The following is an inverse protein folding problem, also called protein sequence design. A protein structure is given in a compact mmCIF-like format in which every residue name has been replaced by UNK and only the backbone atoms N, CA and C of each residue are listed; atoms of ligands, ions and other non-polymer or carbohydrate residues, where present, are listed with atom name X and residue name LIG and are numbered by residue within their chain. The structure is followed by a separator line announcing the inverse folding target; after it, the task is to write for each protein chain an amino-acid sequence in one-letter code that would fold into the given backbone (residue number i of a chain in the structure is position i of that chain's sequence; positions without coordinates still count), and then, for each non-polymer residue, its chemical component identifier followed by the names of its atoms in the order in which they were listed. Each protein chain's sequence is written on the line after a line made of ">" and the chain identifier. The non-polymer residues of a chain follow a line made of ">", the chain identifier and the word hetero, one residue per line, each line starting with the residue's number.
data_IF_870267970484
#
_entry.id   IF_870267970484
#
_cell.length_a   1.000
_cell.length_b   1.000
_cell.length_c   1.000
_cell.angle_alpha   90.00
_cell.angle_beta   90.00
_cell.angle_gamma   90.00
#
_symmetry.space_group_name_H-M   'P 1'
#
loop_
_entity.id
_entity.type
_entity.pdbx_description
1 polymer ?
#
# COMPACT_ATOMS: atom_id res chain seq x y z
N UNK A 1 -9.88 -8.04 -38.27
CA UNK A 1 -10.78 -7.47 -37.10
C UNK A 1 -9.43 -6.86 -36.46
N UNK A 2 -8.42 -7.70 -35.86
CA UNK A 2 -6.89 -7.43 -34.74
C UNK A 2 -6.21 -6.32 -35.52
N UNK A 3 -6.23 -6.48 -37.06
CA UNK A 3 -5.54 -5.73 -37.57
C UNK A 3 -5.88 -3.97 -37.65
N UNK A 4 -6.55 -3.85 -37.39
CA UNK A 4 -7.58 -2.62 -37.75
C UNK A 4 -7.60 -2.05 -36.55
N UNK A 5 -7.70 -2.54 -35.36
CA UNK A 5 -7.90 -2.73 -33.98
C UNK A 5 -6.42 -1.96 -33.39
N UNK A 6 -4.73 -2.80 -33.61
CA UNK A 6 -3.96 -2.74 -33.57
C UNK A 6 -3.30 -1.26 -34.22
N UNK A 7 -4.32 -0.86 -34.99
CA UNK A 7 -3.64 0.37 -35.91
C UNK A 7 -4.44 1.67 -34.96
N UNK A 8 -5.62 1.33 -35.01
CA UNK A 8 -6.25 2.32 -34.19
C UNK A 8 -5.91 2.41 -32.65
N UNK A 9 -5.37 1.65 -31.63
CA UNK A 9 -4.62 1.66 -30.55
C UNK A 9 -3.13 2.91 -30.93
N UNK A 10 -2.40 2.11 -31.89
CA UNK A 10 -1.00 2.48 -31.92
C UNK A 10 -1.10 4.04 -32.58
N UNK A 11 -2.17 4.54 -33.84
CA UNK A 11 -2.51 5.56 -33.48
C UNK A 11 -3.37 7.14 -32.06
N UNK A 12 -3.52 6.45 -31.42
CA UNK A 12 -4.30 7.11 -29.95
C UNK A 12 -2.83 6.95 -28.88
N UNK A 13 -2.32 6.03 -29.08
CA UNK A 13 -0.48 5.99 -28.00
C UNK A 13 0.24 7.06 -29.20
N UNK A 14 0.48 7.32 -30.24
CA UNK A 14 1.24 8.41 -30.72
C UNK A 14 0.43 9.62 -30.48
N UNK A 15 -0.10 9.73 -30.67
CA UNK A 15 -1.41 11.06 -30.60
C UNK A 15 -0.81 11.53 -28.74
N UNK A 16 -1.14 10.57 -27.57
CA UNK A 16 -0.73 10.50 -26.35
C UNK A 16 0.94 11.11 -26.33
N UNK A 17 1.51 10.58 -26.98
CA UNK A 17 3.23 10.63 -26.82
C UNK A 17 3.30 12.36 -27.32
N UNK A 18 2.81 12.51 -28.57
CA UNK A 18 3.00 13.98 -28.86
C UNK A 18 2.56 15.21 -28.18
N UNK A 19 1.61 14.67 -26.88
CA UNK A 19 0.82 15.32 -26.38
C UNK A 19 1.85 15.78 -25.00
N UNK A 20 2.50 15.04 -24.18
CA UNK A 20 3.21 14.61 -23.46
C UNK A 20 4.85 15.19 -23.50
N UNK A 21 4.60 15.35 -25.01
CA UNK A 21 6.56 16.08 -25.50
C UNK A 21 6.11 17.78 -25.63
N UNK A 22 4.85 18.25 -25.59
CA UNK A 22 5.22 19.92 -25.73
C UNK A 22 5.65 20.26 -24.13
N UNK A 23 6.48 20.92 -24.18
CA UNK A 23 7.61 21.89 -23.47
C UNK A 23 6.91 22.89 -22.37
N UNK A 24 5.75 23.36 -22.40
CA UNK A 24 5.16 24.03 -21.89
C UNK A 24 4.06 23.22 -20.71
N UNK A 25 4.61 23.11 -19.80
CA UNK A 25 4.13 23.37 -18.26
C UNK A 25 3.40 22.02 -18.24
N UNK A 26 3.37 20.66 -18.05
CA UNK A 26 2.68 19.74 -17.67
C UNK A 26 1.14 20.45 -16.61
N UNK A 27 0.46 20.54 -16.84
CA UNK A 27 -1.31 20.36 -15.75
C UNK A 27 -1.21 19.10 -15.51
N UNK A 28 -2.03 18.32 -14.58
CA UNK A 28 -2.25 17.38 -14.34
C UNK A 28 -3.38 16.79 -15.39
N UNK A 29 -2.94 16.55 -16.39
CA UNK A 29 -3.55 15.73 -18.20
C UNK A 29 -4.60 14.44 -17.45
N UNK A 30 -6.30 14.98 -17.60
CA UNK A 30 -6.88 13.77 -17.15
C UNK A 30 -7.00 13.57 -18.62
N UNK A 31 -7.49 12.12 -19.01
CA UNK A 31 -7.53 11.19 -19.85
C UNK A 31 -8.97 11.76 -20.85
N UNK A 32 -9.88 12.25 -19.52
CA UNK A 32 -11.48 12.54 -19.92
C UNK A 32 -10.97 14.03 -20.55
N UNK A 33 -10.23 14.64 -20.58
CA UNK A 33 -9.85 15.89 -21.35
C UNK A 33 -9.40 16.01 -22.57
N UNK A 34 -9.09 15.21 -22.72
CA UNK A 34 -7.71 15.00 -23.94
C UNK A 34 -8.75 14.24 -24.83
N UNK A 35 -9.45 12.99 -24.52
CA UNK A 35 -10.02 12.04 -25.47
C UNK A 35 -11.79 12.28 -25.38
N UNK A 36 -12.31 12.53 -26.38
CA UNK A 36 -13.40 12.89 -26.95
C UNK A 36 -14.45 11.30 -26.39
N UNK A 37 -15.44 11.76 -25.99
CA UNK A 37 -16.54 10.57 -25.97
C UNK A 37 -16.17 9.11 -26.85
N UNK A 38 -15.97 9.63 -28.18
CA UNK A 38 -16.17 8.43 -29.15
C UNK A 38 -14.76 7.80 -28.97
N UNK A 39 -13.46 8.32 -28.89
CA UNK A 39 -12.29 7.96 -28.96
C UNK A 39 -12.57 6.81 -26.90
N UNK A 40 -12.89 7.61 -26.14
CA UNK A 40 -13.23 6.46 -24.78
C UNK A 40 -14.18 5.62 -25.32
N UNK A 41 -15.22 5.66 -26.09
CA UNK A 41 -15.55 4.80 -26.45
C UNK A 41 -15.13 3.35 -27.52
N UNK A 42 -13.99 3.75 -28.04
CA UNK A 42 -13.58 2.53 -28.68
C UNK A 42 -12.54 2.22 -27.69
N UNK A 43 -11.59 2.39 -26.90
CA UNK A 43 -10.60 1.85 -25.86
C UNK A 43 -11.99 1.08 -24.85
N UNK A 44 -12.96 1.26 -24.95
CA UNK A 44 -13.92 0.84 -24.39
C UNK A 44 -14.08 -0.68 -24.77
N UNK A 45 -14.48 -0.61 -26.23
CA UNK A 45 -15.20 -1.39 -27.11
C UNK A 45 -13.48 -2.51 -27.63
N UNK A 46 -12.52 -1.91 -27.45
CA UNK A 46 -10.92 -2.64 -27.50
C UNK A 46 -11.20 -3.85 -26.12
N UNK A 47 -11.12 -2.78 -25.47
CA UNK A 47 -11.44 -3.67 -23.80
C UNK A 47 -11.97 -4.73 -23.90
N UNK A 48 -13.39 -4.94 -24.21
CA UNK A 48 -14.40 -5.92 -24.17
C UNK A 48 -13.85 -6.56 -25.23
N UNK A 49 -13.68 -6.75 -26.23
CA UNK A 49 -12.88 -7.71 -27.10
C UNK A 49 -12.17 -8.58 -26.76
N UNK A 50 -10.71 -7.51 -26.07
CA UNK A 50 -9.32 -8.11 -25.26
C UNK A 50 -9.83 -9.19 -24.11
N UNK A 51 -11.22 -8.82 -23.67
CA UNK A 51 -11.45 -9.90 -22.36
C UNK A 51 -12.48 -10.80 -22.92
N UNK A 52 -13.13 -10.98 -23.61
CA UNK A 52 -14.02 -11.78 -23.95
C UNK A 52 -13.87 -13.80 -24.45
N UNK A 53 -12.55 -13.39 -25.27
CA UNK A 53 -11.84 -14.44 -25.73
C UNK A 53 -11.49 -15.92 -24.67
N UNK A 54 -11.38 -15.41 -23.20
CA UNK A 54 -11.53 -16.37 -22.23
C UNK A 54 -12.31 -16.88 -21.44
N UNK A 55 -13.53 -17.31 -21.73
CA UNK A 55 -14.25 -18.04 -21.39
C UNK A 55 -15.30 -19.50 -22.25
N UNK A 56 -14.79 -20.47 -22.29
CA UNK A 56 -15.72 -21.54 -22.81
C UNK A 56 -15.25 -22.42 -22.56
N UNK A 57 -15.15 -23.35 -21.05
CA UNK A 57 -15.69 -24.84 -21.34
C UNK A 57 -16.31 -25.00 -19.58
N UNK A 58 -17.40 -25.18 -19.39
CA UNK A 58 -18.13 -26.11 -18.62
C UNK A 58 -17.16 -27.45 -18.02
N UNK A 59 -17.22 -27.83 -17.49
CA UNK A 59 -16.81 -29.16 -16.80
C UNK A 59 -15.13 -29.01 -16.36
N UNK A 60 -15.43 -29.22 -14.95
CA UNK A 60 -14.74 -29.61 -13.53
C UNK A 60 -14.99 -28.95 -12.35
N UNK A 61 -15.04 -30.32 -11.78
CA UNK A 61 -15.99 -30.50 -9.89
C UNK A 61 -14.44 -30.28 -9.20
N UNK A 62 -14.77 -30.86 -8.06
CA UNK A 62 -14.76 -29.76 -7.44
C UNK A 62 -13.28 -30.34 -6.09
N UNK A 63 -11.74 -29.80 -6.14
CA UNK A 63 -11.10 -29.83 -4.98
C UNK A 63 -10.04 -28.52 -5.08
N UNK A 64 -9.55 -28.51 -4.13
CA UNK A 64 -8.54 -27.63 -3.20
C UNK A 64 -8.20 -26.04 -4.33
N UNK A 65 -9.10 -25.45 -4.11
CA UNK A 65 -8.61 -23.78 -4.15
C UNK A 65 -9.59 -23.13 -2.98
N UNK A 66 -9.56 -22.32 -2.05
CA UNK A 66 -10.13 -21.43 -1.44
C UNK A 66 -9.80 -19.93 -2.08
N UNK A 67 -10.03 -19.81 -3.21
CA UNK A 67 -10.02 -18.75 -4.14
C UNK A 67 -11.21 -17.61 -2.92
N UNK A 68 -10.43 -16.17 -2.92
CA UNK A 68 -11.07 -15.13 -1.79
C UNK A 68 -11.94 -14.79 -2.88
N UNK A 69 -13.12 -14.78 -2.46
CA UNK A 69 -14.69 -14.16 -3.26
C UNK A 69 -14.12 -12.74 -3.11
N UNK A 70 -14.00 -11.97 -4.64
CA UNK A 70 -13.82 -10.52 -4.55
C UNK A 70 -14.94 -9.71 -3.38
N UNK A 71 -15.95 -9.99 -3.32
CA UNK A 71 -16.90 -9.56 -2.29
C UNK A 71 -16.31 -9.39 -0.61
N UNK A 72 -15.05 -10.07 -0.45
CA UNK A 72 -14.52 -9.97 0.59
C UNK A 72 -13.43 -8.99 0.79
N UNK A 73 -13.70 -8.33 -0.07
CA UNK A 73 -11.89 -7.32 -0.55
C UNK A 73 -12.85 -6.01 -0.73
N UNK A 74 -14.26 -5.68 -0.59
CA UNK A 74 -14.51 -4.46 -0.80
C UNK A 74 -14.92 -3.56 0.18
N UNK A 75 -14.12 -2.29 0.11
CA UNK A 75 -13.92 -1.23 1.03
C UNK A 75 -15.38 -1.32 2.08
N UNK A 76 -15.11 -1.72 3.20
CA UNK A 76 -16.94 -1.31 4.09
C UNK A 76 -16.80 0.27 3.92
N UNK A 77 -17.74 0.79 3.48
CA UNK A 77 -18.11 2.07 4.01
C UNK A 77 -18.16 2.57 5.00
N UNK A 78 -17.75 3.19 5.95
CA UNK A 78 -18.53 3.31 7.25
C UNK A 78 -19.61 3.95 7.35
N UNK A 79 -20.82 2.92 7.05
CA UNK A 79 -22.02 3.79 7.53
C UNK A 79 -21.84 4.20 9.12
N UNK A 80 -22.24 5.58 9.14
CA UNK A 80 -22.07 6.09 11.02
C UNK A 80 -23.11 4.98 11.34
N UNK A 81 -23.23 4.55 12.45
CA UNK A 81 -23.68 3.24 13.32
C UNK A 81 -24.71 4.57 14.00
N UNK A 82 -26.14 4.26 13.59
CA UNK A 82 -27.31 4.43 13.93
C UNK A 82 -27.84 3.10 14.31
N UNK A 83 -27.34 2.95 15.53
CA UNK A 83 -28.56 2.11 16.88
C UNK A 83 -28.53 0.68 16.21
N UNK A 84 -28.27 0.45 15.63
CA UNK A 84 -28.15 -1.21 15.11
C UNK A 84 -27.07 -2.74 15.89
N UNK A 85 -27.75 -3.41 16.41
CA UNK A 85 -27.45 -4.31 17.44
C UNK A 85 -26.28 -5.01 16.64
N UNK A 86 -25.03 -4.56 17.68
CA UNK A 86 -23.57 -5.06 17.37
C UNK A 86 -23.84 -6.34 16.94
N UNK A 87 -23.94 -7.18 16.01
CA UNK A 87 -23.66 -8.82 15.94
C UNK A 87 -22.55 -8.76 16.62
N UNK A 88 -22.82 -10.02 16.81
CA UNK A 88 -21.53 -10.55 17.89
C UNK A 88 -20.34 -10.97 17.32
N UNK A 89 -19.16 -10.25 16.78
CA UNK A 89 -18.05 -11.08 16.44
C UNK A 89 -18.27 -12.59 17.01
N UNK A 90 -18.06 -13.66 15.85
CA UNK A 90 -17.75 -14.62 16.81
C UNK A 90 -16.11 -14.81 16.07
N UNK A 91 -15.27 -14.56 17.23
CA UNK A 91 -14.20 -15.21 17.35
C UNK A 91 -13.83 -16.77 16.74
N UNK A 92 -13.17 -16.94 15.33
CA UNK A 92 -12.46 -18.25 14.78
C UNK A 92 -13.42 -18.82 14.29
N UNK A 93 -14.56 -18.10 13.12
CA UNK A 93 -14.78 -18.33 11.84
C UNK A 93 -14.20 -18.16 10.60
N UNK A 94 -14.66 -18.87 9.69
CA UNK A 94 -13.62 -18.36 8.48
C UNK A 94 -12.90 -17.39 8.05
N UNK A 95 -14.19 -16.36 8.39
CA UNK A 95 -13.87 -15.14 8.09
C UNK A 95 -12.88 -14.31 9.50
N UNK A 96 -12.24 -14.83 10.11
CA UNK A 96 -11.70 -14.66 10.93
C UNK A 96 -9.77 -14.73 10.31
N UNK A 97 -9.09 -13.75 9.84
CA UNK A 97 -8.09 -13.39 9.69
C UNK A 97 -6.75 -14.67 9.89
N UNK A 98 -7.06 -14.25 11.33
CA UNK A 98 -5.92 -15.56 11.80
C UNK A 98 -5.84 -17.12 11.81
N UNK A 99 -7.52 -17.03 11.50
CA UNK A 99 -7.78 -18.58 11.52
C UNK A 99 -7.15 -18.73 10.21
N UNK A 100 -7.54 -18.18 9.07
CA UNK A 100 -6.51 -17.98 7.41
C UNK A 100 -5.14 -18.09 7.70
N UNK A 101 -4.60 -17.48 8.35
CA UNK A 101 -2.92 -18.19 8.37
C UNK A 101 -2.87 -18.65 9.39
N UNK A 102 -3.88 -19.41 10.24
CA UNK A 102 -3.57 -20.73 11.21
C UNK A 102 -3.34 -22.01 10.14
N UNK A 103 -4.77 -22.08 8.89
CA UNK A 103 -5.03 -23.02 8.38
C UNK A 103 -4.36 -23.05 6.90
N UNK A 104 -3.44 -21.92 6.81
CA UNK A 104 -2.73 -21.72 5.75
C UNK A 104 -1.73 -23.14 5.16
N UNK A 105 -2.16 -23.79 4.34
CA UNK A 105 -1.33 -24.67 3.86
C UNK A 105 -0.25 -24.76 3.51
N UNK A 106 -0.10 -23.49 2.95
CA UNK A 106 1.58 -23.02 2.15
C UNK A 106 1.98 -21.55 2.11
N UNK A 107 2.85 -21.55 2.15
CA UNK A 107 3.23 -20.39 2.23
C UNK A 107 2.49 -19.54 0.50
N UNK A 108 1.91 -18.19 0.53
CA UNK A 108 1.86 -17.93 -0.90
C UNK A 108 3.06 -17.59 -1.57
N UNK A 109 3.24 -18.01 -2.82
CA UNK A 109 4.33 -17.52 -3.72
C UNK A 109 4.30 -16.06 -3.63
N UNK A 110 5.39 -15.95 -3.69
CA UNK A 110 5.69 -14.27 -4.31
C UNK A 110 5.49 -13.97 -5.61
N UNK A 111 5.25 -12.59 -5.62
CA UNK A 111 3.66 -12.12 -6.74
C UNK A 111 5.15 -11.84 -7.86
N UNK A 112 4.39 -12.51 -9.36
CA UNK A 112 5.80 -12.45 -10.35
C UNK A 112 6.69 -11.21 -10.88
N UNK A 113 5.41 -10.09 -10.51
CA UNK A 113 5.96 -8.74 -10.71
C UNK A 113 7.25 -8.74 -9.52
N UNK A 114 7.63 -9.37 -8.55
CA UNK A 114 8.77 -9.15 -7.66
C UNK A 114 9.62 -10.43 -7.94
N UNK A 115 9.40 -11.35 -8.31
CA UNK A 115 10.22 -12.48 -8.83
C UNK A 115 10.88 -11.73 -10.34
N UNK A 116 10.54 -11.12 -10.79
CA UNK A 116 10.71 -10.17 -12.30
C UNK A 116 11.75 -9.72 -11.76
N UNK A 117 11.57 -8.88 -10.60
CA UNK A 117 12.06 -7.55 -10.69
C UNK A 117 13.40 -8.01 -9.39
N UNK A 118 13.41 -9.04 -8.61
CA UNK A 118 14.36 -9.96 -7.88
C UNK A 118 15.47 -10.54 -9.17
N UNK A 119 15.18 -11.05 -10.36
CA UNK A 119 15.75 -11.73 -10.84
C UNK A 119 16.39 -10.97 -11.88
N UNK A 120 15.77 -9.85 -11.87
CA UNK A 120 16.32 -8.42 -13.36
C UNK A 120 17.60 -7.73 -12.67
N UNK A 121 17.13 -8.09 -11.04
CA UNK A 121 18.01 -7.11 -10.12
C UNK A 121 18.67 -8.05 -8.99
N UNK A 122 19.36 -8.88 -9.13
CA UNK A 122 19.81 -9.94 -8.23
C UNK A 122 20.78 -9.11 -7.36
N UNK A 123 21.79 -8.53 -7.51
CA UNK A 123 22.19 -6.96 -6.39
C UNK A 123 21.65 -6.24 -6.66
N UNK A 124 20.92 -5.62 -7.13
CA UNK A 124 20.23 -4.37 -7.25
C UNK A 124 19.29 -4.64 -6.12
N UNK A 125 19.26 -4.77 -5.37
CA UNK A 125 19.29 -2.91 -4.28
C UNK A 125 18.56 -2.14 -4.80
N UNK A 126 17.42 -1.84 -5.23
CA UNK A 126 17.19 -0.66 -6.35
C UNK A 126 14.98 -0.34 -6.01
N UNK A 127 15.28 -0.28 -4.48
CA UNK A 127 13.74 -0.06 -3.97
C UNK A 127 13.23 0.97 -4.72
N UNK A 128 14.25 2.10 -5.03
CA UNK A 128 13.58 3.00 -6.35
C UNK A 128 12.99 2.63 -7.52
N UNK A 129 13.78 1.87 -8.11
CA UNK A 129 13.56 1.11 -9.50
C UNK A 129 12.32 0.26 -9.13
N UNK A 130 12.39 -0.56 -8.29
CA UNK A 130 11.15 -1.46 -8.11
C UNK A 130 9.50 -0.60 -7.85
N UNK A 131 9.34 1.04 -6.94
CA UNK A 131 8.72 1.66 -6.93
C UNK A 131 8.06 2.37 -8.00
N UNK A 132 9.28 2.71 -8.89
CA UNK A 132 9.15 3.47 -10.05
C UNK A 132 8.50 2.13 -11.04
N UNK A 133 8.87 1.23 -11.18
CA UNK A 133 8.39 -0.04 -12.03
C UNK A 133 6.77 -0.14 -11.60
N UNK A 134 6.24 0.66 -10.30
CA UNK A 134 4.51 0.08 -9.92
C UNK A 134 4.03 1.53 -10.36
N UNK A 135 4.99 2.48 -10.76
CA UNK A 135 4.29 3.84 -12.11
C UNK A 135 4.16 5.03 -10.57
N UNK A 136 4.92 4.45 -9.16
CA UNK A 136 4.64 5.22 -7.99
C UNK A 136 6.09 5.52 -7.58
N UNK A 137 6.78 6.49 -8.13
CA UNK A 137 7.69 7.41 -7.39
C UNK A 137 7.07 8.54 -7.18
N UNK A 138 7.23 8.85 -5.31
CA UNK A 138 6.97 9.62 -4.89
C UNK A 138 7.87 10.39 -5.39
N UNK A 139 7.71 11.77 -5.21
CA UNK A 139 8.81 13.01 -5.30
C UNK A 139 9.22 13.56 -4.29
N UNK A 140 9.35 12.71 -3.67
CA UNK A 140 10.04 12.85 -2.04
C UNK A 140 11.64 12.16 -2.06
N UNK A 141 12.73 13.18 -2.81
CA UNK A 141 13.51 13.49 -2.75
C UNK A 141 14.63 13.49 -2.55
N UNK A 142 14.68 15.07 -2.38
CA UNK A 142 15.68 16.22 -1.93
C UNK A 142 14.62 17.59 -1.02
N UNK A 143 15.16 16.98 0.23
CA UNK A 143 14.51 18.34 1.20
C UNK A 143 15.80 18.89 2.37
N UNK A 144 15.81 20.08 2.20
CA UNK A 144 17.02 20.64 2.81
C UNK A 144 17.10 21.28 3.80
N UNK A 145 15.63 22.13 4.53
CA UNK A 145 14.77 22.40 5.44
C UNK A 145 13.40 22.38 5.96
N UNK A 146 13.33 23.02 7.14
CA UNK A 146 12.32 22.62 7.80
C UNK A 146 10.84 22.94 7.22
N UNK A 147 10.76 24.05 6.59
CA UNK A 147 9.88 23.77 5.53
C UNK A 147 9.42 23.05 4.21
N UNK A 148 10.60 22.86 3.95
CA UNK A 148 10.72 21.19 3.15
C UNK A 148 9.57 20.03 4.08
N UNK A 149 10.56 19.90 4.49
CA UNK A 149 9.82 18.69 5.78
C UNK A 149 8.21 18.54 6.19
N UNK A 150 7.80 19.92 6.39
CA UNK A 150 6.45 20.04 6.02
C UNK A 150 6.07 19.98 5.12
N UNK A 151 5.98 20.43 3.95
CA UNK A 151 6.13 20.10 1.96
C UNK A 151 5.89 18.80 1.94
N UNK A 152 7.17 18.22 2.96
CA UNK A 152 7.55 16.28 2.38
C UNK A 152 6.36 15.48 2.75
N UNK A 153 6.09 15.89 3.93
CA UNK A 153 4.92 15.27 4.75
C UNK A 153 3.60 15.57 4.29
N UNK A 154 3.09 16.71 3.60
CA UNK A 154 1.97 17.12 3.06
C UNK A 154 2.26 16.55 1.53
N UNK A 155 3.46 16.38 0.46
CA UNK A 155 3.26 15.46 -0.67
C UNK A 155 3.22 13.83 -0.23
N UNK A 156 3.94 13.71 1.12
CA UNK A 156 3.56 12.21 1.46
C UNK A 156 2.20 11.32 1.63
N UNK A 157 1.80 12.85 2.62
CA UNK A 157 0.33 12.37 2.65
C UNK A 157 -0.75 12.44 1.72
N UNK A 158 -0.46 13.31 0.96
CA UNK A 158 -1.33 13.11 -0.49
C UNK A 158 -1.46 12.40 -0.71
N UNK A 159 -0.03 11.53 -0.97
CA UNK A 159 0.15 10.40 -1.57
C UNK A 159 -0.33 8.93 -1.46
N UNK A 160 -0.10 9.19 -0.24
CA UNK A 160 -0.87 7.81 1.06
C UNK A 160 -2.57 7.92 0.46
N UNK A 161 -3.18 9.15 0.47
CA UNK A 161 -4.22 9.42 0.21
C UNK A 161 -4.55 8.95 -1.51
N UNK A 162 -3.99 8.87 -2.17
CA UNK A 162 -4.09 8.46 -3.92
C UNK A 162 -4.13 6.75 -3.76
N UNK A 163 -2.82 6.53 -3.26
CA UNK A 163 -2.86 5.02 -3.10
C UNK A 163 -4.17 4.24 -2.13
N UNK A 164 -4.41 4.95 -1.36
CA UNK A 164 -5.66 4.33 -0.37
C UNK A 164 -6.89 4.38 -1.30
N UNK A 165 -6.96 5.48 -2.52
CA UNK A 165 -7.89 5.49 -3.48
C UNK A 165 -7.71 4.39 -4.16
N UNK A 166 -6.83 3.83 -4.91
CA UNK A 166 -6.37 2.82 -5.45
C UNK A 166 -6.86 1.83 -5.14
N UNK A 167 -7.67 0.58 -5.35
CA UNK A 167 -8.17 -0.43 -5.14
C UNK A 167 -6.90 -1.24 -5.52
N UNK A 168 -6.52 -2.28 -4.80
CA UNK A 168 -6.37 -3.67 -4.28
C UNK A 168 -4.38 -3.64 -5.27
N UNK A 169 -4.64 -3.43 -6.20
CA UNK A 169 -3.29 -3.82 -7.49
C UNK A 169 -2.33 -3.19 -6.77
N UNK A 170 -2.10 -2.23 -5.72
CA UNK A 170 -1.14 -1.37 -5.05
C UNK A 170 -1.10 -1.78 -3.50
N UNK A 171 -1.50 -2.68 -2.90
CA UNK A 171 -2.10 -3.23 -1.66
C UNK A 171 -1.50 -3.39 -0.65
N UNK A 172 0.30 -3.94 -1.58
CA UNK A 172 1.72 -4.17 -1.06
C UNK A 172 2.21 -2.53 -0.35
N UNK A 173 1.18 -1.73 -0.95
CA UNK A 173 2.52 -0.27 -0.93
C UNK A 173 1.78 0.62 0.31
N UNK A 174 0.69 0.17 0.04
CA UNK A 174 -0.78 0.47 1.50
C UNK A 174 0.00 -0.06 2.65
N UNK A 175 0.51 -1.10 2.96
CA UNK A 175 1.30 -2.12 4.11
C UNK A 175 2.66 -1.09 4.27
N UNK A 176 3.32 -0.60 3.24
CA UNK A 176 4.55 -0.39 3.65
C UNK A 176 4.29 1.83 4.05
N UNK A 177 3.30 1.85 3.61
CA UNK A 177 2.66 3.52 3.99
C UNK A 177 2.14 3.09 5.29
N UNK A 178 1.79 2.46 5.55
CA UNK A 178 0.93 2.31 7.09
C UNK A 178 2.44 1.88 8.12
N UNK A 179 2.96 1.30 7.46
CA UNK A 179 4.25 1.34 8.19
C UNK A 179 5.22 2.43 8.15
N UNK A 180 5.56 3.51 7.02
CA UNK A 180 6.08 4.69 7.17
C UNK A 180 5.57 5.44 8.12
N UNK A 181 4.03 5.77 8.20
CA UNK A 181 3.31 6.29 9.00
C UNK A 181 3.98 5.81 10.62
N UNK A 182 4.29 4.81 11.33
CA UNK A 182 4.06 4.18 11.89
C UNK A 182 5.76 4.63 12.38
N UNK A 183 6.63 4.56 11.56
CA UNK A 183 8.20 4.86 11.70
C UNK A 183 8.15 6.33 11.90
N UNK A 184 7.52 7.06 11.05
CA UNK A 184 7.39 8.75 10.81
C UNK A 184 7.25 9.39 12.92
N UNK A 185 5.86 8.03 13.09
CA UNK A 185 5.60 8.69 14.84
C UNK A 185 7.10 8.01 15.89
N UNK A 186 7.84 6.85 15.42
CA UNK A 186 8.73 6.42 16.14
C UNK A 186 10.38 7.54 16.03
N UNK A 187 10.37 8.13 14.66
CA UNK A 187 11.37 9.49 14.60
C UNK A 187 11.26 10.67 15.65
N UNK A 188 9.73 10.99 15.56
CA UNK A 188 9.26 12.01 16.30
C UNK A 188 9.33 11.91 17.78
N UNK A 189 9.06 10.23 18.55
CA UNK A 189 8.90 10.04 19.73
C UNK A 189 9.77 8.58 19.31
N UNK A 190 10.62 8.46 19.62
CA UNK A 190 12.24 7.06 19.32
C UNK A 190 11.36 5.91 20.69
N UNK A 191 10.81 6.67 22.07
CA UNK A 191 10.58 5.78 22.89
C UNK A 191 8.99 5.72 23.51
N UNK A 192 8.38 6.26 22.49
CA UNK A 192 6.79 6.13 21.88
C UNK A 192 6.62 4.82 21.63
N UNK A 193 5.17 4.33 21.50
CA UNK A 193 4.15 3.18 21.01
C UNK A 193 4.05 3.45 20.06
N UNK A 194 4.58 4.37 18.64
CA UNK A 194 4.34 4.61 17.73
C UNK A 194 2.85 5.12 17.72
N UNK A 195 1.67 5.22 18.55
CA UNK A 195 0.67 5.57 18.65
C UNK A 195 0.22 6.80 19.00
N UNK A 196 -0.74 7.52 18.31
CA UNK A 196 -0.92 9.29 18.11
C UNK A 196 -2.03 9.17 19.35
N UNK A 197 -1.53 9.31 21.06
CA UNK A 197 -2.15 9.57 21.82
C UNK A 197 -1.69 11.07 22.42
N UNK A 198 -1.88 11.21 23.32
CA UNK A 198 -1.91 12.95 23.52
C UNK A 198 -0.93 13.72 24.02
N UNK A 199 0.08 12.97 24.07
CA UNK A 199 1.46 12.92 24.09
C UNK A 199 1.99 12.89 23.03
N UNK A 200 1.70 12.30 21.92
CA UNK A 200 2.29 12.16 20.69
C UNK A 200 1.28 13.36 19.75
N UNK A 201 0.19 13.59 19.83
CA UNK A 201 -0.65 14.72 19.23
C UNK A 201 -0.20 15.98 19.54
N UNK A 202 1.04 16.67 20.75
CA UNK A 202 0.86 17.62 20.95
C UNK A 202 2.51 17.79 20.11
N UNK A 203 3.21 16.56 19.75
CA UNK A 203 4.33 17.10 19.43
C UNK A 203 4.11 16.81 17.77
N UNK A 204 3.33 15.99 16.84
CA UNK A 204 2.92 16.39 16.09
C UNK A 204 2.24 17.38 15.26
N UNK A 205 1.54 18.09 16.23
CA UNK A 205 1.02 19.92 16.04
C UNK A 205 1.59 20.63 16.12
N UNK A 206 2.78 20.05 17.16
CA UNK A 206 4.11 21.14 16.51
C UNK A 206 4.97 21.06 15.51
N UNK A 207 5.22 19.86 14.88
CA UNK A 207 5.56 19.83 14.19
C UNK A 207 4.93 19.96 12.52
N UNK A 208 3.49 20.16 12.72
CA UNK A 208 2.61 20.69 11.60
C UNK A 208 2.65 21.91 12.15
N UNK A 209 2.72 22.50 12.91
CA UNK A 209 2.54 23.92 13.07
C UNK A 209 2.88 25.44 11.93
N UNK A 210 4.25 24.95 11.24
CA UNK A 210 4.81 25.75 10.19
C UNK A 210 3.82 25.90 8.91
N UNK A 211 2.70 24.38 8.70
CA UNK A 211 2.28 24.39 7.45
C UNK A 211 1.00 25.25 7.35
N UNK A 212 0.49 25.84 6.10
CA UNK A 212 -0.89 26.61 6.30
C UNK A 212 -1.50 25.39 5.52
N UNK A 213 -2.41 24.64 6.62
CA UNK A 213 -3.50 24.16 6.27
C UNK A 213 -4.25 24.42 5.60
N UNK A 214 -4.83 25.94 5.60
CA UNK A 214 -6.08 26.25 4.84
C UNK A 214 -5.91 26.70 3.38
N UNK A 215 -4.63 26.93 2.84
CA UNK A 215 -3.98 27.54 1.95
C UNK A 215 -4.35 25.69 0.88
N UNK A 216 -3.70 25.15 1.83
CA UNK A 216 -3.64 23.49 1.46
C UNK A 216 -5.07 22.57 1.37
N UNK A 217 -6.33 23.69 1.44
CA UNK A 217 -7.79 22.90 1.47
C UNK A 217 -7.56 21.77 2.32
N UNK A 218 -7.05 21.79 3.52
CA UNK A 218 -7.05 20.86 4.55
C UNK A 218 -6.95 20.88 5.85
N UNK A 219 -8.22 20.23 6.85
CA UNK A 219 -8.30 20.74 8.39
C UNK A 219 -7.08 19.49 8.80
N UNK A 220 -6.39 20.55 10.11
CA UNK A 220 -5.74 19.43 10.51
C UNK A 220 -5.98 18.25 11.16
N UNK A 221 -6.62 18.43 11.85
CA UNK A 221 -7.37 17.46 12.53
C UNK A 221 -7.70 16.14 12.12
N UNK A 222 -8.14 16.58 10.54
CA UNK A 222 -8.13 15.22 9.76
C UNK A 222 -7.32 14.42 9.48
N UNK A 223 -6.41 15.80 9.49
CA UNK A 223 -4.51 15.29 8.78
C UNK A 223 -4.13 14.29 10.16
N UNK A 224 -4.38 14.28 11.43
CA UNK A 224 -3.77 14.06 12.27
C UNK A 224 -4.36 13.28 12.65
N UNK A 225 -6.32 12.74 12.22
CA UNK A 225 -6.60 11.37 12.63
C UNK A 225 -6.46 10.37 11.53
N UNK A 226 -5.94 10.71 10.34
CA UNK A 226 -5.20 9.70 9.20
C UNK A 226 -4.49 9.36 9.23
N UNK A 227 -3.20 9.68 10.18
CA UNK A 227 -2.33 9.99 10.55
C UNK A 227 -1.80 8.91 11.64
N UNK A 228 -3.07 8.80 12.32
CA UNK A 228 -3.42 8.15 13.59
C UNK A 228 -3.84 7.02 13.21
N UNK A 229 -4.89 6.42 12.42
CA UNK A 229 -5.35 5.42 12.13
C UNK A 229 -4.62 4.94 11.10
N UNK A 230 -3.32 4.74 9.99
CA UNK A 230 -2.40 4.70 9.53
C UNK A 230 -1.51 4.74 10.65
N UNK A 231 -0.78 5.17 11.11
CA UNK A 231 0.29 4.59 12.62
C UNK A 231 -0.43 3.77 13.12
N UNK A 232 -1.23 3.34 13.75
CA UNK A 232 -1.62 2.13 14.48
C UNK A 232 -1.74 1.18 13.05
N UNK A 233 -2.57 1.20 12.46
CA UNK A 233 -1.79 0.12 11.45
C UNK A 233 -0.40 -0.28 11.14
N UNK A 234 0.12 0.58 10.40
CA UNK A 234 2.19 0.62 10.89
C UNK A 234 2.31 -0.60 11.82
N UNK A 235 1.78 0.14 13.14
CA UNK A 235 2.46 -0.42 14.53
C UNK A 235 2.32 -2.10 14.48
N UNK A 236 0.97 -2.35 13.93
CA UNK A 236 0.54 -4.08 13.62
C UNK A 236 1.46 -4.70 12.76
N UNK A 237 1.51 -4.25 11.67
CA UNK A 237 2.43 -4.91 10.63
C UNK A 237 3.83 -5.05 11.29
N UNK A 238 4.43 -3.79 11.97
CA UNK A 238 5.80 -3.70 12.12
C UNK A 238 5.43 -4.85 13.30
N UNK A 239 5.12 -5.43 14.34
CA UNK A 239 5.07 -6.65 15.08
C UNK A 239 5.38 -7.73 14.23
N UNK A 240 4.60 -8.22 13.14
CA UNK A 240 4.57 -9.30 12.48
C UNK A 240 6.30 -8.75 11.93
N UNK A 241 6.82 -7.30 11.20
CA UNK A 241 8.29 -7.59 10.62
C UNK A 241 8.84 -7.53 11.53
N UNK A 242 9.30 -7.61 13.24
CA UNK A 242 9.63 -7.94 14.01
C UNK A 242 10.08 -9.39 14.13
N UNK A 243 9.19 -10.12 13.40
CA UNK A 243 8.99 -11.75 13.63
C UNK A 243 10.31 -12.40 12.58
N UNK A 244 9.64 -11.73 11.67
CA UNK A 244 10.01 -12.29 10.05
C UNK A 244 10.65 -11.85 9.01
N UNK A 245 11.10 -10.76 9.60
CA UNK A 245 11.65 -9.57 8.82
C UNK A 245 11.03 -8.53 7.28
N UNK A 246 10.88 -7.63 7.23
CA UNK A 246 9.83 -6.76 6.18
C UNK A 246 9.26 -7.39 4.99
N UNK A 247 10.25 -8.65 4.66
CA UNK A 247 9.69 -9.04 3.34
C UNK A 247 8.62 -10.23 3.76
N UNK A 248 8.04 -9.97 4.78
CA UNK A 248 6.72 -10.85 5.43
C UNK A 248 5.56 -10.21 5.29
N UNK A 249 5.55 -8.78 4.41
CA UNK A 249 4.74 -7.93 3.90
C UNK A 249 4.61 -8.35 2.54
N UNK A 250 5.71 -8.72 1.52
CA UNK A 250 5.80 -8.65 0.51
C UNK A 250 4.83 -10.51 0.25
N UNK A 251 4.91 -11.32 0.95
CA UNK A 251 4.31 -12.28 0.94
C UNK A 251 3.15 -12.70 1.43
N UNK A 252 2.56 -11.99 3.06
CA UNK A 252 1.50 -12.20 3.37
C UNK A 252 0.62 -10.97 2.76
N UNK A 253 0.41 -10.32 1.91
CA UNK A 253 -0.26 -8.92 1.53
C UNK A 253 -1.59 -9.27 1.32
N UNK A 254 -2.02 -10.47 0.79
CA UNK A 254 -3.54 -10.77 0.63
C UNK A 254 -4.10 -10.51 2.28
N UNK A 255 -3.41 -11.19 2.53
CA UNK A 255 -3.64 -12.10 4.24
C UNK A 255 -3.81 -10.80 5.56
N UNK A 256 -3.18 -9.86 5.08
CA UNK A 256 -2.79 -8.80 5.71
C UNK A 256 -4.07 -7.23 5.52
N UNK A 257 -5.20 -7.70 5.11
CA UNK A 257 -6.38 -6.48 4.26
C UNK A 257 -6.35 -5.61 5.41
N UNK A 258 -7.10 -4.51 5.27
CA UNK A 258 -7.29 -3.73 5.88
C UNK A 258 -8.40 -3.44 6.96
N UNK A 259 -9.74 -4.30 7.06
CA UNK A 259 -10.30 -4.91 8.06
C UNK A 259 -9.46 -5.57 8.61
N UNK A 260 -8.65 -6.45 8.72
CA UNK A 260 -8.35 -7.29 9.98
C UNK A 260 -7.03 -6.17 10.43
N UNK A 261 -6.19 -5.41 9.61
CA UNK A 261 -5.28 -4.51 10.48
C UNK A 261 -6.05 -3.84 11.12
N UNK A 262 -7.15 -3.02 10.85
CA UNK A 262 -8.28 -2.29 11.34
C UNK A 262 -9.60 -2.56 12.68
N UNK A 263 -9.94 -3.82 12.65
CA UNK A 263 -10.73 -4.62 13.36
C UNK A 263 -9.92 -5.64 14.54
N UNK A 264 -9.07 -6.78 13.54
CA UNK A 264 -9.35 -8.08 14.20
C UNK A 264 -7.74 -8.52 14.59
N UNK A 265 -6.72 -7.59 13.92
CA UNK A 265 -5.24 -8.13 13.96
C UNK A 265 -5.02 -7.44 15.71
N UNK A 266 -5.07 -7.93 16.49
CA UNK A 266 -4.44 -8.55 18.08
C UNK A 266 -2.96 -9.22 17.79
N UNK A 267 -1.99 -8.67 18.27
CA UNK A 267 -0.51 -9.46 18.65
C UNK A 267 -0.28 -10.36 19.66
N UNK A 268 -2.08 -10.73 20.32
CA UNK A 268 -1.51 -11.60 21.46
C UNK A 268 -2.31 -12.27 21.44
N UNK A 269 -2.80 -13.14 22.55
CA UNK A 269 -4.11 -14.38 22.65
C UNK A 269 -3.82 -15.19 21.97
N UNK A 270 -4.47 -16.51 21.69
CA UNK A 270 -4.21 -17.81 21.21
C UNK A 270 -4.72 -17.59 19.76
N UNK A 271 -5.03 -17.18 19.10
CA UNK A 271 -5.39 -17.12 17.63
C UNK A 271 -4.23 -16.70 17.23
N UNK A 272 -3.43 -15.52 17.44
CA UNK A 272 -2.05 -15.11 17.09
C UNK A 272 -0.82 -15.98 17.26
N UNK A 273 -1.07 -16.80 18.71
CA UNK A 273 -0.03 -17.44 18.71
C UNK A 273 -0.13 -18.94 17.85
N UNK A 274 -1.03 -19.25 17.28
CA UNK A 274 -1.17 -20.55 16.31
C UNK A 274 -0.67 -20.04 14.83
N UNK A 275 -1.12 -18.59 14.76
CA UNK A 275 -0.84 -18.39 13.36
C UNK A 275 0.62 -18.18 13.47
N UNK A 276 1.11 -17.75 14.23
CA UNK A 276 2.63 -17.62 14.37
C UNK A 276 3.56 -18.86 14.40
N UNK A 277 2.61 -19.86 15.33
CA UNK A 277 3.51 -21.29 15.03
C UNK A 277 3.15 -22.02 13.58
N UNK A 278 1.98 -21.63 13.26
CA UNK A 278 1.87 -21.60 11.72
C UNK A 278 2.91 -21.14 10.83
N UNK A 279 2.95 -20.02 10.83
CA UNK A 279 4.13 -19.06 10.17
C UNK A 279 5.83 -20.05 10.37
N UNK A 280 5.84 -20.17 11.33
CA UNK A 280 7.09 -20.96 11.86
C UNK A 280 7.15 -22.71 11.24
N UNK A 281 6.34 -23.15 11.25
CA UNK A 281 5.92 -24.40 10.32
C UNK A 281 6.31 -24.87 9.01
N UNK A 282 6.13 -23.17 8.72
CA UNK A 282 6.11 -22.83 7.36
C UNK A 282 7.50 -22.50 6.81
N UNK A 283 8.40 -22.47 8.05
CA UNK A 283 9.65 -21.42 7.83
C UNK A 283 9.37 -20.14 7.39
N UNK A 284 8.35 -19.18 7.19
CA UNK A 284 8.24 -18.16 6.39
C UNK A 284 9.36 -17.68 6.62
N UNK A 285 10.52 -17.41 7.81
CA UNK A 285 11.74 -16.70 8.14
C UNK A 285 13.00 -16.66 6.98
N UNK A 286 12.73 -18.26 6.96
CA UNK A 286 13.72 -18.76 5.90
C UNK A 286 13.03 -18.52 4.03
N UNK A 287 11.77 -18.45 4.48
CA UNK A 287 11.33 -18.30 2.77
C UNK A 287 11.60 -16.91 2.27
N UNK A 288 11.30 -15.75 3.07
CA UNK A 288 11.48 -14.45 2.92
C UNK A 288 13.29 -14.14 2.70
N UNK A 289 13.81 -14.75 3.44
CA UNK A 289 15.38 -14.27 3.25
C UNK A 289 16.01 -15.03 2.00
N UNK A 290 15.58 -16.61 1.86
CA UNK A 290 15.77 -17.42 0.65
C UNK A 290 15.60 -16.53 -1.00
N UNK A 291 14.44 -15.87 -0.32
CA UNK A 291 13.68 -15.19 -2.08
C UNK A 291 14.29 -13.88 -1.96
N UNK A 292 15.30 -13.26 -1.14
CA UNK A 292 15.64 -11.83 -1.42
C UNK A 292 14.68 -10.66 -0.64
N UNK A 293 13.43 -11.55 -0.42
CA UNK A 293 12.15 -10.64 0.13
C UNK A 293 12.30 -9.66 1.18
N UNK A 294 13.21 -10.24 2.10
CA UNK A 294 13.66 -9.78 3.37
C UNK A 294 14.52 -8.31 2.81
N UNK A 295 15.52 -8.27 1.84
CA UNK A 295 16.79 -7.11 2.09
C UNK A 295 15.63 -6.27 0.84
N UNK A 296 14.94 -6.53 -0.23
CA UNK A 296 13.93 -5.86 -0.90
C UNK A 296 12.60 -4.98 -0.08
N UNK A 297 12.02 -5.52 0.92
CA UNK A 297 11.33 -4.64 1.62
C UNK A 297 11.84 -3.93 2.50
N UNK A 298 13.05 -4.30 3.08
CA UNK A 298 14.26 -3.38 4.23
C UNK A 298 14.28 -2.10 3.45
N UNK A 299 14.63 -2.47 2.00
CA UNK A 299 15.19 -0.93 1.45
C UNK A 299 14.38 -0.39 1.25
N UNK A 300 13.18 -0.89 0.83
CA UNK A 300 11.69 -0.06 0.28
C UNK A 300 11.72 0.68 1.49
N UNK A 301 11.42 0.33 3.02
CA UNK A 301 10.71 0.88 4.35
C UNK A 301 12.33 2.02 4.50
N UNK A 302 13.65 1.98 4.24
CA UNK A 302 14.91 2.57 4.55
C UNK A 302 14.04 3.77 3.50
N UNK A 303 14.26 3.72 2.49
CA UNK A 303 13.96 4.94 1.49
C UNK A 303 12.72 5.28 1.08
N UNK A 304 12.24 4.72 2.14
CA UNK A 304 10.53 6.13 2.43
C UNK A 304 10.91 6.94 3.38
N UNK A 305 11.48 6.32 4.45
CA UNK A 305 11.59 7.21 5.45
C UNK A 305 12.97 8.16 6.03
N UNK A 306 14.00 7.65 4.87
CA UNK A 306 15.17 8.17 5.11
C UNK A 306 15.27 9.62 4.81
N UNK A 307 14.46 10.76 3.66
CA UNK A 307 14.13 11.89 4.04
C UNK A 307 13.85 12.81 5.16
N UNK A 308 12.90 12.20 6.08
CA UNK A 308 12.43 12.47 7.10
C UNK A 308 13.70 12.63 8.46
N UNK A 309 14.33 11.24 8.09
CA UNK A 309 15.15 10.74 9.34
C UNK A 309 16.17 11.72 9.44
N UNK A 310 16.80 11.93 8.05
CA UNK A 310 17.95 13.26 8.03
C UNK A 310 17.93 14.60 8.36
N UNK A 311 16.58 15.08 8.16
CA UNK A 311 16.27 16.31 8.01
C UNK A 311 15.40 16.78 9.46
N UNK A 312 15.24 15.76 10.37
CA UNK A 312 14.88 15.25 11.65
C UNK A 312 16.21 15.54 12.01
N UNK A 313 17.31 14.61 12.21
CA UNK A 313 18.73 14.91 12.47
C UNK A 313 19.44 16.53 12.57
N UNK A 314 19.70 16.56 11.82
CA UNK A 314 19.72 18.17 11.49
C UNK A 314 19.68 19.01 12.06
N UNK A 315 18.04 19.21 12.38
CA UNK A 315 17.19 20.34 12.82
C UNK A 315 17.76 20.15 14.53
N UNK A 316 18.40 18.66 15.00
CA UNK A 316 18.83 18.75 16.38
C UNK A 316 20.19 18.64 16.77
N UNK A 317 20.54 19.32 15.80
CA UNK A 317 22.10 19.34 15.94
C UNK A 317 22.05 20.93 16.49
N UNK A 318 21.17 21.81 15.94
CA UNK A 318 21.39 23.18 16.50
C UNK A 318 20.50 23.90 17.25
#
# INVERSE_FOLDING_TARGET
>A
MEAQFAEELKLLLDQAQALMDRPEGFPLINLRNILDDERLATIKRIYDSCTRDDCGNEDVDPDSGVEVQEQDLRPLRKKRKIGGEKKRVVLGGPADPWKRITNMPQLPALAEYICAHLSKYPDSQDAEKFLRTLTLSSKCGEYDSRDDLGNAFMARYSWTQQVERRNEQVYVLQLFNDLFWFDMMQILRPRGTGRVGDSMLQELRRFLAPLNFKQLGLEQDVVIANVGEWSIRGSKINKLCKLYGSGAILILHKQLSRSFLEGKFTASGPYFKGAVERLNVLKLKDYVKNTGADTLATRIRKLLVKPFQEAYNENNRT
#
